data_IF_817244877942
#
_entry.id   IF_817244877942
#
_cell.length_a   1.000
_cell.length_b   1.000
_cell.length_c   1.000
_cell.angle_alpha   90.00
_cell.angle_beta   90.00
_cell.angle_gamma   90.00
#
_symmetry.space_group_name_H-M   'P 1'
#
loop_
_entity.id
_entity.type
_entity.pdbx_description
1 polymer ?
#
# COMPACT_ATOMS: atom_id res chain seq x y z
N UNK A 1 8.59 -12.36 -26.30
CA UNK A 1 9.71 -12.38 -24.91
C UNK A 1 9.85 -11.10 -24.44
N UNK A 2 9.82 -10.48 -22.82
CA UNK A 2 9.18 -9.41 -22.61
C UNK A 2 10.71 -8.49 -22.43
N UNK A 3 10.61 -7.67 -23.87
CA UNK A 3 11.99 -6.85 -24.18
C UNK A 3 12.01 -5.91 -23.14
N UNK A 4 11.17 -5.24 -22.38
CA UNK A 4 11.25 -3.71 -21.61
C UNK A 4 12.61 -4.30 -20.53
N UNK A 5 12.42 -5.36 -20.22
CA UNK A 5 13.09 -5.79 -18.89
C UNK A 5 14.94 -5.78 -19.01
N UNK A 6 15.26 -6.61 -20.09
CA UNK A 6 16.41 -6.29 -20.87
C UNK A 6 16.83 -5.47 -21.20
N UNK A 7 15.57 -3.93 -21.98
CA UNK A 7 16.42 -2.65 -22.12
C UNK A 7 16.57 -1.82 -21.41
N UNK A 8 15.81 -2.07 -19.97
CA UNK A 8 15.72 -1.38 -18.63
C UNK A 8 16.90 -1.74 -17.65
N UNK A 9 17.54 -2.86 -17.89
CA UNK A 9 18.96 -3.55 -17.44
C UNK A 9 20.28 -3.03 -18.11
N UNK A 10 19.66 -2.81 -19.50
CA UNK A 10 21.16 -1.99 -20.41
C UNK A 10 20.94 -1.14 -19.86
N UNK A 11 19.66 0.28 -19.94
CA UNK A 11 20.31 1.32 -19.51
C UNK A 11 20.40 1.54 -18.03
N UNK A 12 20.30 1.05 -17.19
CA UNK A 12 21.32 1.19 -15.95
C UNK A 12 22.73 1.19 -16.03
N UNK A 13 22.68 -0.30 -16.63
CA UNK A 13 24.69 -0.41 -17.35
C UNK A 13 24.94 1.15 -17.89
N UNK A 14 24.90 1.28 -18.86
CA UNK A 14 25.15 2.31 -19.65
C UNK A 14 25.45 3.76 -19.18
N UNK A 15 24.33 3.64 -17.22
CA UNK A 15 24.92 4.78 -16.81
C UNK A 15 25.86 4.43 -15.96
N UNK A 16 26.56 3.47 -15.73
CA UNK A 16 26.94 2.85 -14.79
C UNK A 16 26.73 2.68 -13.34
N UNK A 17 25.64 1.94 -13.54
CA UNK A 17 24.88 1.62 -12.71
C UNK A 17 24.06 0.28 -12.08
N UNK A 18 24.34 -0.28 -11.71
CA UNK A 18 23.97 -1.86 -10.94
C UNK A 18 22.38 -1.86 -11.61
N UNK A 19 21.74 -3.01 -11.82
CA UNK A 19 20.72 -3.83 -12.17
C UNK A 19 19.59 -3.78 -10.79
N UNK A 20 20.51 -3.85 -9.42
CA UNK A 20 19.81 -3.54 -8.39
C UNK A 20 18.87 -1.90 -8.02
N UNK A 21 19.22 -1.20 -8.80
CA UNK A 21 17.97 -0.06 -8.77
C UNK A 21 17.20 -0.17 -9.17
N UNK A 22 16.46 -1.44 -10.53
CA UNK A 22 15.39 -1.55 -10.70
C UNK A 22 14.44 -2.16 -9.21
N UNK A 23 14.96 -3.10 -8.12
CA UNK A 23 14.30 -3.26 -7.31
C UNK A 23 13.37 -2.33 -6.31
N UNK A 24 14.42 -1.09 -6.93
CA UNK A 24 13.83 -0.19 -5.80
C UNK A 24 12.09 0.80 -6.62
N UNK A 25 11.81 -0.12 -7.55
CA UNK A 25 10.50 0.04 -8.25
C UNK A 25 9.52 -1.26 -7.45
N UNK A 26 9.76 -1.91 -6.66
CA UNK A 26 9.12 -2.86 -5.80
C UNK A 26 8.84 -2.25 -4.28
N UNK A 27 9.42 -1.40 -3.88
CA UNK A 27 9.05 -0.71 -2.55
C UNK A 27 8.10 0.40 -3.07
N UNK A 28 8.51 1.09 -3.65
CA UNK A 28 7.87 2.79 -4.32
C UNK A 28 6.07 2.30 -4.77
N UNK A 29 6.12 1.36 -5.54
CA UNK A 29 5.20 0.93 -6.45
C UNK A 29 4.26 0.28 -5.01
N UNK A 30 5.04 -0.39 -4.30
CA UNK A 30 3.96 -1.44 -2.96
C UNK A 30 3.46 -0.13 -1.81
N UNK A 31 4.72 0.92 -1.59
CA UNK A 31 4.27 1.82 -0.73
C UNK A 31 2.83 2.50 -1.33
N UNK A 32 3.05 3.12 -2.44
CA UNK A 32 2.11 3.88 -2.66
C UNK A 32 0.60 2.74 -2.77
N UNK A 33 0.59 1.88 -3.50
CA UNK A 33 -0.18 0.88 -2.48
C UNK A 33 -1.46 0.74 -1.52
N UNK A 34 -0.13 0.38 -0.51
CA UNK A 34 -0.31 0.41 0.89
C UNK A 34 -1.20 1.76 1.33
N UNK A 35 -0.59 2.98 0.99
CA UNK A 35 -0.63 4.35 1.18
C UNK A 35 -2.29 4.41 0.51
N UNK A 36 -2.52 4.20 -0.83
CA UNK A 36 -4.20 4.14 -0.80
C UNK A 36 -5.01 3.50 -0.42
N UNK A 37 -4.73 2.05 -0.24
CA UNK A 37 -5.64 0.91 0.21
C UNK A 37 -5.71 1.36 1.94
N UNK A 38 -4.55 2.14 2.73
CA UNK A 38 -4.75 2.20 3.85
C UNK A 38 -5.80 3.84 3.82
N UNK A 39 -5.41 4.45 3.04
CA UNK A 39 -6.15 5.81 3.19
C UNK A 39 -7.23 6.33 2.17
N UNK A 40 -7.95 5.45 1.41
CA UNK A 40 -8.85 5.69 0.59
C UNK A 40 -9.51 4.70 0.40
N UNK A 41 -9.34 3.57 0.99
CA UNK A 41 -10.33 2.43 0.64
C UNK A 41 -11.11 1.62 2.14
N UNK A 42 -12.48 1.95 1.57
CA UNK A 42 -12.78 1.40 3.35
C UNK A 42 -12.98 -0.08 3.66
N UNK A 43 -12.74 -0.45 4.97
CA UNK A 43 -12.75 -1.85 5.04
C UNK A 43 -13.68 -3.06 4.75
N UNK A 44 -13.92 -4.31 5.02
CA UNK A 44 -14.48 -4.79 4.89
C UNK A 44 -16.00 -5.18 5.90
N UNK A 45 -17.26 -4.56 5.28
CA UNK A 45 -18.36 -4.69 5.94
C UNK A 45 -18.16 -5.95 6.54
N UNK A 46 -18.03 -7.08 6.30
CA UNK A 46 -17.78 -8.20 7.18
C UNK A 46 -17.06 -8.72 8.13
N UNK A 47 -17.24 -9.51 8.95
CA UNK A 47 -16.30 -10.10 9.90
C UNK A 47 -15.35 -11.07 8.77
N UNK A 48 -14.32 -10.70 8.75
CA UNK A 48 -12.90 -11.54 8.14
C UNK A 48 -11.68 -12.06 9.30
N UNK A 49 -10.97 -12.87 8.67
CA UNK A 49 -9.74 -13.56 8.99
C UNK A 49 -9.20 -12.85 10.16
N UNK A 50 -9.66 -12.02 10.02
CA UNK A 50 -8.60 -10.47 11.49
C UNK A 50 -9.81 -9.91 12.36
N UNK A 51 -10.60 -9.81 12.37
CA UNK A 51 -12.17 -9.64 13.23
C UNK A 51 -13.30 -9.18 12.37
N UNK A 52 -14.11 -8.91 13.50
CA UNK A 52 -15.33 -7.53 12.86
C UNK A 52 -15.51 -6.37 12.77
N UNK A 53 -15.98 -5.77 11.87
CA UNK A 53 -15.55 -4.58 11.30
C UNK A 53 -16.20 -3.31 12.36
N UNK A 54 -15.39 -2.24 12.84
CA UNK A 54 -16.00 -1.45 14.16
C UNK A 54 -17.42 -1.42 13.61
N UNK A 55 -18.09 -1.53 14.49
CA UNK A 55 -20.27 -0.71 14.52
C UNK A 55 -19.77 0.71 14.82
N UNK A 56 -20.35 1.49 13.60
CA UNK A 56 -20.69 3.47 13.42
C UNK A 56 -21.16 3.18 14.54
N UNK A 57 -21.95 2.57 15.76
CA UNK A 57 -22.55 2.78 17.23
C UNK A 57 -21.52 3.34 17.83
N UNK A 58 -20.48 2.33 18.06
CA UNK A 58 -19.22 2.82 19.32
C UNK A 58 -18.93 4.22 18.70
N UNK A 59 -18.93 4.86 18.22
CA UNK A 59 -18.78 6.49 18.31
C UNK A 59 -19.25 7.24 18.78
N UNK A 60 -20.30 7.04 18.75
CA UNK A 60 -22.15 7.98 19.34
C UNK A 60 -21.92 7.70 21.16
N UNK A 61 -20.94 6.65 21.48
CA UNK A 61 -21.05 6.42 22.64
C UNK A 61 -19.78 7.07 23.99
N UNK A 62 -19.48 7.99 23.46
CA UNK A 62 -19.13 9.10 24.32
C UNK A 62 -19.81 10.26 25.22
N UNK A 63 -20.93 9.76 26.17
CA UNK A 63 -20.78 11.12 26.93
C UNK A 63 -20.03 12.26 27.47
N UNK A 64 -19.93 13.02 26.33
CA UNK A 64 -19.44 14.26 27.37
C UNK A 64 -20.00 14.06 28.58
N UNK A 65 -19.75 14.05 29.59
CA UNK A 65 -19.88 14.15 31.21
C UNK A 65 -19.46 15.25 31.66
N UNK A 66 -20.33 16.75 31.57
CA UNK A 66 -20.75 17.97 32.17
C UNK A 66 -20.79 17.58 33.68
N UNK A 67 -19.86 17.23 34.33
CA UNK A 67 -19.63 17.26 35.63
C UNK A 67 -18.97 18.26 36.29
#
# INVERSE_FOLDING_TARGET
MPSSLVVNVKRLHDIDKSWWWMLLFVPIVGAIALFAMNGFIAGTPHANRFGEPRSADEDELVPQDPA
#
